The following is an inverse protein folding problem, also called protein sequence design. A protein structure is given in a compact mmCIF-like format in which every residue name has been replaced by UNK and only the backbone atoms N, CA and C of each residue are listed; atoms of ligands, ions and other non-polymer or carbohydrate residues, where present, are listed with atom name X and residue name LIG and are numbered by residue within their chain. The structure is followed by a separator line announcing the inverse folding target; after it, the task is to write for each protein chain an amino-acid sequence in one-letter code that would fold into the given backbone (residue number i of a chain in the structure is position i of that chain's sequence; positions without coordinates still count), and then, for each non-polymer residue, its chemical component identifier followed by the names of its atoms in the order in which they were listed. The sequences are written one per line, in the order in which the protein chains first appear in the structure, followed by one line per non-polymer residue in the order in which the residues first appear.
data_IF_225388916428
#
_entry.id   IF_225388916428
#
_cell.length_a   1.000
_cell.length_b   1.000
_cell.length_c   1.000
_cell.angle_alpha   90.00
_cell.angle_beta   90.00
_cell.angle_gamma   90.00
#
_symmetry.space_group_name_H-M   'P 1'
#
loop_
_entity.id
_entity.type
_entity.pdbx_description
1 polymer ?
#
# COMPACT_ATOMS: atom_id res chain seq x y z
N UNK A 1 -43.11 2.43 -15.84
CA UNK A 1 -42.35 2.46 -14.64
C UNK A 1 -41.82 1.12 -14.66
N UNK A 2 -40.43 0.94 -15.10
CA UNK A 2 -39.53 -0.09 -15.46
C UNK A 2 -38.49 -0.56 -15.79
N UNK A 3 -37.37 1.10 -15.70
CA UNK A 3 -36.28 1.14 -16.31
C UNK A 3 -35.42 1.85 -15.18
N UNK A 4 -35.24 1.75 -14.03
CA UNK A 4 -34.44 2.18 -12.97
C UNK A 4 -33.65 1.40 -12.11
N UNK A 5 -33.65 -0.04 -12.02
CA UNK A 5 -33.50 -0.87 -11.38
C UNK A 5 -31.73 -1.58 -12.25
N UNK A 6 -31.82 -1.35 -13.33
CA UNK A 6 -30.29 -1.58 -14.31
C UNK A 6 -29.15 -0.83 -13.67
N UNK A 7 -29.05 0.65 -13.39
CA UNK A 7 -28.14 1.15 -13.33
C UNK A 7 -27.58 1.27 -11.41
N UNK A 8 -28.60 1.10 -11.03
CA UNK A 8 -28.27 0.60 -9.35
C UNK A 8 -27.13 -0.73 -9.03
N UNK A 9 -27.86 -1.99 -10.06
CA UNK A 9 -26.51 -3.03 -9.93
C UNK A 9 -25.26 -2.75 -10.45
N UNK A 10 -24.69 -2.29 -11.74
CA UNK A 10 -23.76 -2.12 -12.49
C UNK A 10 -22.89 -0.68 -11.48
N UNK A 11 -23.59 0.03 -11.14
CA UNK A 11 -22.45 0.44 -10.07
C UNK A 11 -22.69 -0.24 -8.64
N UNK A 12 -23.03 -1.14 -8.51
CA UNK A 12 -23.08 -2.15 -7.14
C UNK A 12 -21.69 -3.40 -7.26
N UNK A 13 -21.46 -3.96 -8.75
CA UNK A 13 -20.63 -4.64 -9.17
C UNK A 13 -19.42 -3.67 -9.24
N UNK A 14 -19.24 -2.27 -9.87
CA UNK A 14 -18.08 -1.99 -9.96
C UNK A 14 -17.74 -0.99 -8.87
N UNK A 15 -18.49 -0.72 -7.67
CA UNK A 15 -18.27 -1.03 -6.16
C UNK A 15 -17.55 -1.99 -5.73
N UNK A 16 -18.42 -3.16 -5.89
CA UNK A 16 -17.71 -4.61 -5.04
C UNK A 16 -16.27 -4.60 -5.77
N UNK A 17 -15.82 -4.78 -7.10
CA UNK A 17 -14.78 -5.28 -8.41
C UNK A 17 -13.73 -3.94 -7.25
N UNK A 18 -13.73 -2.64 -6.98
CA UNK A 18 -12.87 -1.98 -6.57
C UNK A 18 -12.57 -2.03 -5.00
N UNK A 19 -14.08 -2.49 -4.69
CA UNK A 19 -13.61 -3.03 -3.29
C UNK A 19 -13.12 -4.28 -2.83
N UNK A 20 -13.23 -5.10 -4.04
CA UNK A 20 -12.45 -6.23 -4.02
C UNK A 20 -10.77 -6.38 -4.21
N UNK A 21 -10.79 -4.99 -5.47
CA UNK A 21 -9.36 -5.09 -5.60
C UNK A 21 -8.74 -3.98 -4.57
N UNK A 22 -9.21 -3.14 -4.02
CA UNK A 22 -9.03 -2.34 -3.15
C UNK A 22 -8.59 -3.76 -1.47
N UNK A 23 -9.44 -4.34 -1.58
CA UNK A 23 -9.21 -5.20 -0.40
C UNK A 23 -7.99 -6.17 -1.27
N UNK A 24 -8.26 -6.29 -2.47
CA UNK A 24 -6.75 -7.11 -3.19
C UNK A 24 -5.47 -6.35 -2.76
N UNK A 25 -5.58 -5.33 -2.88
CA UNK A 25 -4.15 -4.47 -2.58
C UNK A 25 -4.09 -3.85 -1.07
N UNK A 26 -5.28 -4.30 -0.36
CA UNK A 26 -5.40 -4.59 1.14
C UNK A 26 -4.10 -5.84 1.35
N UNK A 27 -5.05 -6.70 0.71
CA UNK A 27 -4.77 -8.43 0.95
C UNK A 27 -3.07 -8.42 0.81
N UNK A 28 -2.57 -7.79 -0.47
CA UNK A 28 -1.08 -8.11 -1.36
C UNK A 28 -0.20 -7.61 0.28
N UNK A 29 -0.68 -6.33 0.37
CA UNK A 29 -0.08 -5.80 1.46
C UNK A 29 -0.54 -6.30 2.66
N UNK A 30 -1.34 -7.09 3.30
CA UNK A 30 -1.36 -8.16 4.53
C UNK A 30 -1.34 -9.36 4.39
N UNK A 31 -1.44 -9.94 3.07
CA UNK A 31 -1.61 -11.15 2.91
C UNK A 31 0.17 -11.82 3.33
N UNK A 32 0.84 -10.88 3.04
CA UNK A 32 2.30 -10.74 3.76
C UNK A 32 2.23 -10.78 5.50
N UNK A 33 0.87 -10.19 6.32
CA UNK A 33 0.73 -10.13 7.04
C UNK A 33 -0.91 -10.72 8.05
N UNK A 34 -1.53 -11.67 6.83
CA UNK A 34 -2.21 -12.74 7.96
C UNK A 34 -3.66 -12.93 6.56
N UNK A 35 -3.49 -14.28 6.62
CA UNK A 35 -4.64 -15.08 5.71
C UNK A 35 -5.63 -14.74 6.12
N UNK A 36 -6.67 -14.36 5.09
CA UNK A 36 -8.44 -15.41 5.02
C UNK A 36 -8.88 -15.43 3.64
N UNK A 37 -8.09 -16.66 3.04
CA UNK A 37 -9.21 -17.23 1.93
C UNK A 37 -9.18 -18.34 2.81
N UNK A 38 -10.45 -18.45 3.37
CA UNK A 38 -11.24 -20.13 4.05
C UNK A 38 -12.72 -19.59 4.24
N UNK A 39 -13.09 -19.03 3.96
CA UNK A 39 -14.95 -18.76 4.65
C UNK A 39 -15.45 -19.23 2.94
N UNK A 40 -14.92 -19.49 1.99
CA UNK A 40 -15.82 -20.05 0.42
C UNK A 40 -16.01 -21.72 0.26
N UNK A 41 -15.77 -22.37 1.57
CA UNK A 41 -16.13 -23.83 1.55
C UNK A 41 -16.40 -24.54 2.45
N UNK A 42 -17.40 -23.57 3.64
CA UNK A 42 -18.05 -24.23 4.38
C UNK A 42 -17.34 -24.92 5.73
N UNK A 43 -16.36 -25.04 6.04
CA UNK A 43 -15.52 -25.83 7.05
C UNK A 43 -15.38 -25.19 8.17
N UNK A 44 -16.14 -24.86 9.17
CA UNK A 44 -16.05 -24.57 10.28
C UNK A 44 -15.12 -25.28 11.36
N UNK A 45 -13.95 -24.29 11.13
CA UNK A 45 -13.05 -24.39 12.33
C UNK A 45 -12.51 -22.45 12.40
N UNK A 46 -12.50 -22.27 13.64
CA UNK A 46 -12.08 -20.73 14.13
C UNK A 46 -10.14 -20.93 13.38
N UNK A 47 -10.11 -19.28 12.00
CA UNK A 47 -9.01 -19.14 11.82
C UNK A 47 -8.56 -18.45 13.38
N UNK A 48 -7.39 -19.06 13.56
CA UNK A 48 -5.57 -18.70 14.40
C UNK A 48 -5.63 -17.61 13.28
N UNK A 49 -5.75 -15.90 13.80
CA UNK A 49 -4.88 -14.91 13.14
C UNK A 49 -3.21 -15.47 13.36
N UNK A 50 -2.67 -15.58 12.07
CA UNK A 50 -1.87 -15.33 12.26
C UNK A 50 -0.93 -14.20 12.15
N UNK A 51 -0.69 -13.22 12.79
CA UNK A 51 -0.13 -12.44 13.13
C UNK A 51 1.32 -12.75 12.48
N UNK A 52 2.14 -11.77 12.02
CA UNK A 52 3.86 -12.15 11.93
C UNK A 52 4.32 -12.33 13.40
N UNK A 53 4.45 -13.81 13.07
CA UNK A 53 5.30 -13.79 14.66
C UNK A 53 6.85 -13.75 13.98
N UNK A 54 6.95 -13.02 15.16
CA UNK A 54 8.47 -12.91 14.81
C UNK A 54 9.22 -14.19 16.16
N UNK A 55 9.27 -15.48 15.53
CA UNK A 55 9.73 -16.24 16.33
C UNK A 55 11.33 -16.31 16.69
N UNK A 56 11.55 -16.01 17.81
CA UNK A 56 12.30 -15.99 18.46
C UNK A 56 13.13 -17.09 18.73
N UNK A 57 14.17 -18.17 17.65
CA UNK A 57 14.23 -19.58 17.69
C UNK A 57 15.35 -19.38 18.77
N UNK A 58 15.02 -20.58 19.32
CA UNK A 58 15.72 -20.87 20.81
C UNK A 58 16.29 -22.11 20.26
N UNK A 59 17.24 -22.60 20.06
CA UNK A 59 17.90 -23.83 19.80
C UNK A 59 18.35 -24.94 21.21
N UNK A 60 17.35 -26.01 21.31
CA UNK A 60 17.53 -26.91 22.54
C UNK A 60 17.38 -28.02 21.89
N UNK A 61 18.97 -29.06 22.35
CA UNK A 61 19.28 -30.02 22.02
C UNK A 61 18.59 -31.51 23.16
N UNK A 62 18.10 -32.18 22.30
CA UNK A 62 17.03 -33.15 22.81
C UNK A 62 17.92 -34.19 23.73
N UNK A 63 17.93 -34.42 25.11
CA UNK A 63 18.66 -35.53 25.65
C UNK A 63 17.56 -36.94 26.07
N UNK A 64 17.46 -38.05 26.15
CA UNK A 64 16.50 -38.58 26.78
C UNK A 64 16.08 -39.21 28.18
N UNK A 65 14.64 -39.07 28.26
CA UNK A 65 13.55 -39.03 29.34
C UNK A 65 13.90 -40.59 30.69
N UNK A 66 14.27 -39.89 31.58
CA UNK A 66 13.84 -41.68 32.85
C UNK A 66 12.20 -41.35 33.05
N UNK A 67 12.36 -42.20 33.52
CA UNK A 67 10.91 -43.12 34.06
C UNK A 67 10.27 -42.22 35.23
N UNK A 68 8.82 -42.95 35.91
CA UNK A 68 8.33 -41.52 36.23
C UNK A 68 7.92 -41.74 37.97
N UNK A 69 8.52 -40.71 38.48
CA UNK A 69 8.45 -41.12 40.10
C UNK A 69 6.91 -40.21 40.42
N UNK A 70 6.38 -40.07 41.87
CA UNK A 70 4.60 -39.70 41.81
C UNK A 70 4.56 -38.52 42.13
N UNK A 71 3.63 -37.75 41.70
CA UNK A 71 2.94 -37.11 42.19
C UNK A 71 3.18 -35.82 42.93
N UNK A 72 3.98 -34.71 43.51
CA UNK A 72 3.82 -33.76 43.68
C UNK A 72 3.91 -32.19 42.97
N UNK A 73 2.54 -31.59 42.78
CA UNK A 73 2.31 -30.66 41.74
C UNK A 73 3.60 -29.61 42.31
N UNK A 74 4.52 -29.31 41.07
CA UNK A 74 5.72 -28.52 40.90
C UNK A 74 4.97 -27.02 41.62
N UNK A 75 6.20 -26.77 42.66
CA UNK A 75 5.55 -25.42 43.01
C UNK A 75 5.51 -24.27 41.92
N UNK A 76 4.51 -23.63 41.70
CA UNK A 76 4.25 -22.86 41.28
C UNK A 76 5.11 -21.40 40.91
N UNK A 77 6.53 -21.73 39.97
CA UNK A 77 7.16 -20.56 40.56
C UNK A 77 6.45 -19.18 39.75
N UNK A 78 6.21 -18.21 41.35
CA UNK A 78 5.88 -16.86 40.77
C UNK A 78 5.98 -16.27 39.44
N UNK A 79 5.11 -15.80 38.44
CA UNK A 79 5.78 -15.06 37.21
C UNK A 79 6.67 -14.00 37.69
N UNK A 80 7.38 -14.35 36.80
CA UNK A 80 8.33 -13.57 36.20
C UNK A 80 8.19 -12.00 36.56
N UNK A 81 9.24 -11.23 37.27
CA UNK A 81 9.10 -9.55 38.14
C UNK A 81 8.86 -8.86 36.33
N UNK A 82 7.89 -8.19 35.93
CA UNK A 82 7.54 -7.29 35.00
C UNK A 82 9.45 -6.76 34.67
N UNK A 83 9.89 -6.93 33.99
CA UNK A 83 11.41 -5.89 33.58
C UNK A 83 10.99 -4.54 33.36
N UNK A 84 12.51 -3.58 34.13
CA UNK A 84 11.56 -2.07 33.77
C UNK A 84 10.94 -1.07 33.05
N UNK A 85 11.31 -2.09 31.52
CA UNK A 85 10.72 -1.75 30.15
C UNK A 85 9.47 -2.11 30.25
N UNK A 86 8.80 -3.26 30.42
CA UNK A 86 7.66 -3.68 30.71
C UNK A 86 6.84 -2.95 31.62
N UNK A 87 7.53 -2.82 32.53
CA UNK A 87 6.49 -2.19 33.65
C UNK A 87 5.86 -0.60 33.38
N UNK A 88 7.69 -0.25 32.73
CA UNK A 88 7.35 1.50 32.19
C UNK A 88 6.48 1.57 31.02
N UNK A 89 6.46 0.74 30.28
CA UNK A 89 5.13 0.73 28.72
C UNK A 89 3.64 0.21 29.52
N UNK A 90 3.29 -0.65 30.83
CA UNK A 90 2.74 -0.95 30.92
C UNK A 90 1.52 0.50 31.26
N UNK A 91 2.86 1.42 32.57
CA UNK A 91 2.26 2.49 32.96
C UNK A 91 1.48 3.36 31.67
N UNK A 92 2.58 3.78 30.79
CA UNK A 92 1.96 4.06 29.77
C UNK A 92 0.21 4.17 29.28
N UNK A 93 0.03 2.84 29.21
CA UNK A 93 -0.70 2.37 28.24
C UNK A 93 -1.73 2.52 29.59
N UNK A 94 -1.86 2.24 30.74
CA UNK A 94 -3.27 2.31 31.25
C UNK A 94 -3.69 3.74 31.86
N UNK A 95 -2.63 4.86 31.68
CA UNK A 95 -2.73 6.39 31.32
C UNK A 95 -3.08 6.61 30.08
N UNK A 96 -3.06 6.44 29.12
CA UNK A 96 -3.72 6.64 28.09
C UNK A 96 -4.88 5.61 27.56
N UNK A 97 -5.62 4.65 28.43
CA UNK A 97 -6.28 4.02 28.36
C UNK A 97 -7.36 5.12 29.33
N UNK A 98 -7.23 5.58 30.17
CA UNK A 98 -7.99 6.37 31.19
C UNK A 98 -8.15 7.80 30.18
N UNK A 99 -7.69 8.13 29.22
CA UNK A 99 -7.92 9.72 28.65
C UNK A 99 -9.10 9.02 27.32
N UNK A 100 -9.22 7.67 27.21
CA UNK A 100 -10.31 7.39 26.15
C UNK A 100 -11.47 7.13 26.49
N UNK A 101 -12.54 7.41 25.75
CA UNK A 101 -13.90 6.21 26.03
C UNK A 101 -13.40 5.15 26.12
N UNK A 102 -14.91 4.58 27.04
CA UNK A 102 -14.96 3.05 27.81
C UNK A 102 -14.82 1.80 25.92
N UNK A 103 -13.94 1.54 25.97
CA UNK A 103 -13.58 0.43 24.67
C UNK A 103 -12.97 -0.98 25.02
N UNK A 104 -13.79 -1.98 24.02
CA UNK A 104 -13.53 -3.11 24.32
C UNK A 104 -11.35 -3.27 24.51
N UNK A 105 -10.91 -3.14 23.49
CA UNK A 105 -9.40 -3.04 23.62
C UNK A 105 -8.94 -2.54 24.84
N UNK A 106 -9.33 -1.13 25.26
CA UNK A 106 -8.41 -0.54 26.57
C UNK A 106 -9.09 -0.99 27.60
N UNK A 107 -10.28 -1.12 27.88
CA UNK A 107 -10.52 -2.20 29.13
C UNK A 107 -9.85 -3.20 29.78
N UNK A 108 -9.37 -3.83 28.73
CA UNK A 108 -8.05 -4.71 28.93
C UNK A 108 -7.17 -4.65 29.70
N UNK A 109 -5.95 -3.22 29.52
CA UNK A 109 -5.55 -2.52 30.08
C UNK A 109 -5.31 -1.70 31.41
N UNK A 110 -6.61 -1.75 31.93
CA UNK A 110 -6.78 -1.57 33.32
C UNK A 110 -7.54 -2.41 34.40
N UNK A 111 -7.28 -3.31 34.17
CA UNK A 111 -7.48 -4.93 34.89
C UNK A 111 -6.07 -4.66 35.82
N UNK A 112 -6.19 -4.64 37.06
CA UNK A 112 -4.72 -4.27 37.85
C UNK A 112 -4.12 -5.90 37.72
N UNK A 113 -4.47 -7.08 37.58
CA UNK A 113 -4.08 -8.49 37.64
C UNK A 113 -3.75 -9.04 35.98
N UNK A 114 -3.88 -8.33 34.90
CA UNK A 114 -3.51 -8.48 33.88
C UNK A 114 -1.88 -9.03 33.43
N UNK A 115 -1.59 -9.83 32.34
CA UNK A 115 -0.19 -9.91 31.79
C UNK A 115 -0.37 -8.56 31.13
N UNK A 116 0.33 -7.96 31.03
CA UNK A 116 0.25 -7.16 29.70
C UNK A 116 0.73 -7.42 28.08
N UNK A 117 1.52 -8.27 28.32
CA UNK A 117 2.05 -9.22 26.88
C UNK A 117 0.93 -10.26 26.70
N UNK A 118 0.02 -11.06 27.23
CA UNK A 118 -0.27 -12.03 26.63
C UNK A 118 -2.16 -11.80 26.90
N UNK A 119 -2.55 -10.55 27.84
CA UNK A 119 -3.54 -10.59 28.36
C UNK A 119 -4.10 -9.05 27.97
N UNK A 120 -3.36 -8.01 27.40
CA UNK A 120 -3.81 -7.03 26.98
C UNK A 120 -3.73 -6.70 25.66
N UNK A 121 -4.95 -6.35 24.83
CA UNK A 121 -5.31 -6.22 23.44
C UNK A 121 -4.61 -5.54 22.52
N UNK A 122 -3.91 -6.07 21.61
CA UNK A 122 -3.06 -5.32 20.97
C UNK A 122 -1.88 -4.70 21.04
N UNK A 123 -1.13 -5.44 22.19
CA UNK A 123 -0.22 -5.50 22.60
C UNK A 123 0.59 -6.48 22.16
N UNK A 124 2.10 -6.12 21.03
CA UNK A 124 2.80 -7.17 21.35
C UNK A 124 4.32 -7.32 21.72
N UNK A 125 4.95 -8.53 22.49
CA UNK A 125 5.86 -8.33 23.51
C UNK A 125 7.12 -8.51 22.35
N UNK A 126 8.21 -8.73 22.32
CA UNK A 126 9.55 -9.08 22.24
C UNK A 126 10.57 -9.03 23.15
N UNK A 127 11.45 -9.39 22.98
CA UNK A 127 13.04 -9.95 23.24
C UNK A 127 14.18 -8.47 23.41
N UNK A 128 14.16 -7.48 23.87
CA UNK A 128 14.35 -6.16 23.13
C UNK A 128 16.24 -6.81 22.94
N UNK A 129 16.95 -5.89 22.22
CA UNK A 129 18.24 -6.79 21.25
C UNK A 129 19.23 -6.65 22.17
N UNK A 130 18.93 -5.10 22.96
CA UNK A 130 20.42 -4.81 23.57
C UNK A 130 20.72 -5.29 24.70
N UNK A 131 19.70 -5.72 25.49
CA UNK A 131 20.08 -6.26 27.07
C UNK A 131 18.83 -7.57 27.61
N UNK A 132 17.99 -8.15 26.11
CA UNK A 132 17.35 -9.31 27.09
C UNK A 132 16.33 -9.17 27.19
N UNK A 133 16.33 -8.25 27.76
CA UNK A 133 14.46 -7.84 28.73
C UNK A 133 13.82 -7.94 27.52
N UNK A 134 12.38 -8.40 28.21
CA UNK A 134 11.07 -8.15 27.68
C UNK A 134 10.41 -6.93 27.56
N UNK A 135 9.66 -6.84 26.45
CA UNK A 135 9.04 -5.32 26.20
C UNK A 135 8.31 -5.00 25.30
N UNK A 136 6.96 -4.28 25.18
CA UNK A 136 6.38 -4.07 24.24
C UNK A 136 7.35 -3.40 22.67
N UNK A 137 7.08 -4.60 21.87
CA UNK A 137 7.61 -4.17 20.78
C UNK A 137 6.54 -3.76 19.38
N UNK A 138 4.96 -3.88 19.91
CA UNK A 138 4.48 -3.56 18.74
C UNK A 138 3.05 -3.37 19.22
N UNK A 139 1.99 -2.23 18.81
CA UNK A 139 1.30 -1.70 19.45
C UNK A 139 -0.12 -2.03 18.06
N UNK A 140 -0.96 -2.50 18.10
CA UNK A 140 -2.00 -2.98 17.12
C UNK A 140 -3.08 -2.47 17.66
N UNK A 141 -3.83 -1.27 17.21
CA UNK A 141 -5.35 -0.71 17.74
C UNK A 141 -6.17 -0.38 16.30
N UNK A 142 -5.86 -1.39 15.01
CA UNK A 142 -6.46 -1.36 14.24
C UNK A 142 -7.78 -1.27 14.92
N UNK A 143 -8.81 -0.79 13.93
CA UNK A 143 -10.34 -0.72 13.75
C UNK A 143 -10.96 -0.69 15.31
N UNK A 144 -9.83 0.31 16.13
CA UNK A 144 -10.50 0.11 17.60
C UNK A 144 -11.75 0.69 17.95
N UNK A 145 -12.02 1.88 16.45
CA UNK A 145 -12.90 3.10 17.13
C UNK A 145 -12.74 3.95 18.29
N UNK A 146 -11.20 4.10 18.70
CA UNK A 146 -11.16 4.82 20.21
C UNK A 146 -11.45 6.33 19.89
N UNK A 147 -11.76 7.20 20.63
CA UNK A 147 -12.26 8.07 20.80
C UNK A 147 -11.89 8.67 22.52
N UNK A 148 -11.51 10.42 22.22
CA UNK A 148 -11.41 10.41 23.37
C UNK A 148 -12.21 10.65 24.68
N UNK A 149 -12.10 11.18 25.80
CA UNK A 149 -13.01 11.23 26.77
C UNK A 149 -13.81 12.51 26.53
N UNK A 150 -12.64 13.54 26.52
CA UNK A 150 -12.92 15.22 26.79
C UNK A 150 -13.54 16.03 25.73
N UNK A 151 -12.49 15.40 24.56
CA UNK A 151 -13.20 15.79 23.13
C UNK A 151 -12.52 14.33 22.37
N UNK A 152 -13.47 14.29 21.32
CA UNK A 152 -13.40 12.87 20.36
C UNK A 152 -12.10 12.65 19.60
N UNK A 153 -11.13 13.43 19.61
CA UNK A 153 -9.74 13.36 19.06
C UNK A 153 -9.14 12.32 20.21
N UNK A 154 -7.74 12.12 19.56
CA UNK A 154 -7.01 12.02 20.60
C UNK A 154 -5.69 12.27 20.27
N UNK A 155 -4.59 12.33 21.14
CA UNK A 155 -2.99 12.88 20.64
C UNK A 155 -2.19 11.64 20.68
N UNK A 156 -1.29 11.62 20.09
CA UNK A 156 -0.16 10.80 19.73
C UNK A 156 0.69 10.85 20.83
N UNK A 157 1.12 12.03 21.75
CA UNK A 157 1.36 12.36 23.22
C UNK A 157 0.82 11.65 24.09
N UNK A 158 2.07 11.32 24.63
CA UNK A 158 0.89 10.40 25.93
C UNK A 158 1.20 8.99 25.48
N UNK A 159 1.64 8.34 24.58
CA UNK A 159 1.20 7.00 24.05
C UNK A 159 2.80 6.83 23.05
N UNK A 160 2.54 7.40 22.19
CA UNK A 160 3.78 7.01 21.18
C UNK A 160 5.09 7.53 21.41
N UNK A 161 5.22 9.10 22.16
CA UNK A 161 6.28 9.79 22.78
C UNK A 161 6.63 8.43 23.39
N UNK A 162 6.22 7.82 24.23
CA UNK A 162 6.87 7.29 26.02
C UNK A 162 7.08 5.78 25.08
N UNK A 163 6.58 4.72 23.46
CA UNK A 163 7.08 3.73 24.14
C UNK A 163 8.22 3.52 23.16
N UNK A 164 9.93 4.07 23.57
CA UNK A 164 10.75 3.63 22.61
C UNK A 164 10.82 2.22 21.96
N UNK A 165 10.86 1.57 22.72
CA UNK A 165 11.22 -0.13 22.43
C UNK A 165 9.90 -0.94 21.16
N UNK A 166 9.25 0.17 19.97
CA UNK A 166 8.19 -0.21 19.32
C UNK A 166 8.60 -0.63 18.30
N UNK A 167 8.20 -1.72 17.64
CA UNK A 167 8.88 -1.33 15.76
C UNK A 167 7.82 -1.50 15.18
N UNK A 168 6.45 -1.41 15.59
CA UNK A 168 5.70 -0.82 14.59
C UNK A 168 4.37 -0.27 15.40
N UNK A 169 3.87 0.37 14.83
CA UNK A 169 2.66 1.42 15.71
C UNK A 169 1.73 1.51 15.04
N UNK A 170 0.39 0.66 14.88
CA UNK A 170 -0.78 0.52 13.75
C UNK A 170 -2.20 0.93 14.39
N UNK A 171 -2.77 1.98 14.26
CA UNK A 171 -3.84 2.79 14.64
C UNK A 171 -4.94 2.67 13.65
N UNK A 172 -5.10 1.98 12.70
CA UNK A 172 -6.09 2.43 12.11
C UNK A 172 -7.68 2.47 12.30
N UNK A 173 -8.28 3.26 11.75
CA UNK A 173 -9.64 3.36 11.95
C UNK A 173 -10.02 4.11 13.72
N UNK A 174 -9.37 5.16 13.73
CA UNK A 174 -9.30 5.56 15.42
C UNK A 174 -9.84 7.38 14.71
N UNK A 175 -9.82 8.00 16.12
CA UNK A 175 -9.47 9.33 16.52
C UNK A 175 -8.49 10.33 16.82
N UNK A 176 -7.24 9.45 16.25
CA UNK A 176 -6.33 9.96 16.28
C UNK A 176 -5.67 11.21 15.49
N UNK A 177 -5.33 11.95 15.95
CA UNK A 177 -4.90 13.95 15.57
C UNK A 177 -4.04 14.30 16.27
N UNK A 178 -3.95 15.33 15.80
CA UNK A 178 -2.49 16.24 16.66
C UNK A 178 -1.11 15.96 15.56
N UNK A 179 0.02 16.38 16.00
CA UNK A 179 1.39 16.29 15.24
C UNK A 179 1.98 14.95 15.70
N UNK A 180 2.54 14.46 14.93
CA UNK A 180 3.66 12.68 15.10
C UNK A 180 4.65 13.23 16.22
N UNK A 181 4.63 12.81 17.53
CA UNK A 181 6.11 13.13 18.12
C UNK A 181 7.46 12.86 17.72
N UNK A 182 8.10 14.01 17.91
CA UNK A 182 9.72 13.89 17.38
C UNK A 182 10.40 13.12 18.00
N UNK A 183 9.68 12.06 19.31
CA UNK A 183 11.07 11.29 19.58
C UNK A 183 10.79 10.30 19.17
N UNK A 184 10.21 9.73 18.21
CA UNK A 184 10.16 8.07 17.30
C UNK A 184 11.39 8.67 16.39
N UNK A 185 11.75 9.81 16.44
CA UNK A 185 13.80 9.64 15.75
C UNK A 185 14.29 8.95 16.33
N UNK A 186 14.56 8.79 17.93
CA UNK A 186 15.29 7.89 18.89
C UNK A 186 14.87 6.35 18.98
N UNK A 187 13.75 6.23 18.52
CA UNK A 187 13.31 4.81 18.83
C UNK A 187 14.42 3.83 17.36
N UNK A 188 14.95 2.98 17.97
CA UNK A 188 16.34 2.30 17.26
C UNK A 188 15.69 1.08 16.76
N UNK A 189 14.91 0.79 16.70
CA UNK A 189 13.96 -0.51 15.86
C UNK A 189 12.41 -0.20 15.25
N UNK A 190 12.33 1.44 15.10
CA UNK A 190 11.04 2.09 14.29
C UNK A 190 10.73 1.67 13.01
N UNK A 191 10.39 0.67 12.52
CA UNK A 191 10.17 0.35 11.30
C UNK A 191 8.52 0.52 10.62
N UNK A 192 7.44 0.58 11.07
CA UNK A 192 6.25 0.75 10.48
C UNK A 192 5.16 1.70 11.20
N UNK A 193 4.67 2.78 10.58
CA UNK A 193 3.61 3.64 10.89
C UNK A 193 1.96 3.80 9.89
N UNK A 194 1.29 2.81 10.81
CA UNK A 194 0.04 2.95 9.66
C UNK A 194 -0.56 4.48 11.29
N UNK A 195 -1.09 5.06 10.51
CA UNK A 195 -2.00 6.96 10.91
C UNK A 195 -3.13 6.39 10.19
N UNK A 196 -3.16 5.44 9.52
CA UNK A 196 -4.16 5.49 8.05
C UNK A 196 -5.92 5.90 8.89
N UNK A 197 -6.87 6.35 8.14
CA UNK A 197 -8.44 6.12 8.70
C UNK A 197 -8.47 7.19 10.37
N UNK A 198 -7.92 7.85 10.09
CA UNK A 198 -7.96 9.23 11.46
C UNK A 198 -7.67 10.11 11.00
N UNK A 199 -7.70 11.79 12.20
CA UNK A 199 -8.01 12.85 12.18
C UNK A 199 -7.24 13.89 11.94
N UNK A 200 -5.93 13.47 11.31
CA UNK A 200 -4.54 14.20 11.33
C UNK A 200 -5.06 14.93 10.05
N UNK A 201 -4.54 16.54 10.24
CA UNK A 201 -4.32 18.00 9.60
C UNK A 201 -3.06 18.27 9.68
N UNK A 202 -3.12 19.42 8.72
CA UNK A 202 -2.01 20.20 8.44
C UNK A 202 -1.34 19.67 7.08
N UNK A 203 0.14 19.85 7.15
CA UNK A 203 0.98 18.95 6.04
C UNK A 203 1.56 17.99 6.06
N UNK A 204 2.56 17.61 5.32
CA UNK A 204 3.07 16.54 5.58
C UNK A 204 3.88 16.13 6.42
N UNK A 205 3.83 15.33 7.81
CA UNK A 205 4.99 15.35 9.06
C UNK A 205 6.33 15.05 8.79
N UNK A 206 6.98 16.30 8.80
CA UNK A 206 8.41 15.68 8.60
C UNK A 206 9.34 15.66 9.49
N UNK A 207 8.53 14.60 10.64
CA UNK A 207 8.98 13.95 11.31
C UNK A 207 9.23 12.54 10.88
N UNK A 208 8.36 11.72 9.84
CA UNK A 208 8.35 10.95 9.17
C UNK A 208 9.54 10.94 8.41
N UNK A 209 9.82 11.83 7.52
CA UNK A 209 11.05 12.46 6.62
C UNK A 209 12.73 12.10 7.81
N UNK A 210 12.50 12.70 8.59
CA UNK A 210 13.81 12.35 9.92
C UNK A 210 13.61 11.04 10.11
N UNK A 211 12.45 10.38 9.89
CA UNK A 211 13.11 8.85 11.15
C UNK A 211 13.75 7.76 9.78
N UNK A 212 15.66 7.73 10.18
CA UNK A 212 15.54 6.85 9.74
C UNK A 212 15.39 5.33 9.07
N UNK A 213 14.74 4.71 10.39
CA UNK A 213 14.42 3.67 10.46
C UNK A 213 13.01 3.24 9.37
N UNK A 214 12.17 3.96 9.31
CA UNK A 214 10.83 3.78 8.99
C UNK A 214 10.90 3.19 7.18
N UNK A 215 10.50 2.27 6.99
CA UNK A 215 10.09 1.19 5.73
C UNK A 215 8.58 0.77 5.50
N UNK A 216 7.69 0.98 6.90
CA UNK A 216 6.14 1.42 5.95
C UNK A 216 5.55 2.79 6.86
N UNK A 217 5.15 3.54 5.60
CA UNK A 217 4.07 4.06 6.25
C UNK A 217 3.04 4.44 5.15
N UNK A 218 1.96 4.67 6.49
CA UNK A 218 -0.01 4.80 5.68
C UNK A 218 -0.10 6.26 6.35
N UNK A 219 -0.61 6.93 5.48
CA UNK A 219 -1.01 8.05 5.96
C UNK A 219 -2.69 8.43 5.15
N UNK A 220 -3.36 7.30 4.61
CA UNK A 220 -4.42 6.53 4.19
C UNK A 220 -5.59 7.36 4.85
N UNK A 221 -6.67 8.35 3.93
CA UNK A 221 -7.88 8.68 4.46
C UNK A 221 -7.82 9.17 5.91
N UNK A 222 -6.97 10.52 5.39
CA UNK A 222 -6.92 11.45 6.68
C UNK A 222 -7.23 13.31 6.52
N UNK A 223 -6.72 14.03 6.35
CA UNK A 223 -6.83 15.45 6.06
C UNK A 223 -5.88 16.51 5.80
N UNK A 224 -4.53 15.80 5.43
CA UNK A 224 -3.29 16.24 5.13
C UNK A 224 -3.48 16.87 4.24
N UNK A 225 -2.55 17.86 4.00
CA UNK A 225 -2.52 18.49 2.82
C UNK A 225 -1.42 19.19 2.50
N UNK A 226 -0.98 20.27 1.35
CA UNK A 226 0.11 20.70 0.95
C UNK A 226 0.64 20.06 0.30
N UNK A 227 1.87 20.47 -0.35
CA UNK A 227 3.32 19.73 -0.82
C UNK A 227 3.20 18.39 -0.92
N UNK A 228 3.58 16.96 -1.81
CA UNK A 228 4.46 16.13 -1.04
C UNK A 228 5.79 16.59 -1.46
N UNK A 229 6.64 16.23 -0.18
CA UNK A 229 7.79 17.01 0.04
C UNK A 229 8.84 15.72 -0.82
N UNK A 230 9.71 16.28 -1.50
CA UNK A 230 10.92 15.85 -2.26
C UNK A 230 11.74 14.44 -1.59
N UNK A 231 11.88 14.86 -0.36
CA UNK A 231 12.90 14.06 0.62
C UNK A 231 12.40 12.87 0.94
N UNK A 232 10.87 12.78 0.74
CA UNK A 232 10.18 11.89 0.61
C UNK A 232 10.89 10.27 -0.48
N UNK A 233 11.02 10.49 -1.07
CA UNK A 233 11.09 9.60 -2.57
C UNK A 233 12.92 9.59 -2.59
N UNK A 234 13.31 9.80 -0.84
CA UNK A 234 14.89 9.23 -1.32
C UNK A 234 15.00 8.04 0.30
N UNK A 235 13.73 8.31 0.74
CA UNK A 235 13.87 7.17 2.09
C UNK A 235 13.79 5.85 1.59
N UNK A 236 14.40 4.95 2.47
CA UNK A 236 14.23 4.06 2.30
C UNK A 236 13.24 2.99 2.55
N UNK A 237 12.23 3.47 1.84
CA UNK A 237 10.06 3.07 2.16
C UNK A 237 10.09 1.94 1.38
N UNK A 238 9.33 1.20 1.39
CA UNK A 238 9.08 -0.16 0.88
C UNK A 238 7.72 0.40 0.02
N UNK A 239 6.67 0.97 1.20
CA UNK A 239 5.10 1.34 0.94
C UNK A 239 5.53 2.76 1.76
N UNK A 240 4.39 3.71 0.31
CA UNK A 240 4.04 4.69 0.59
C UNK A 240 2.53 4.72 0.42
N UNK A 241 1.90 5.18 1.43
CA UNK A 241 0.37 5.13 1.14
C UNK A 241 -0.45 6.41 1.89
N UNK A 242 -0.37 7.30 0.89
CA UNK A 242 -0.58 8.89 1.06
C UNK A 242 -2.32 8.80 0.50
N UNK A 243 -3.18 8.10 -0.17
CA UNK A 243 -4.15 8.54 -0.85
C UNK A 243 -5.56 8.79 0.44
N UNK A 244 -6.44 9.27 -0.36
CA UNK A 244 -7.83 10.35 0.09
C UNK A 244 -7.27 10.74 1.37
N UNK A 245 -6.34 12.20 0.67
CA UNK A 245 -6.23 13.29 2.12
C UNK A 245 -6.37 14.51 0.97
N UNK A 246 -6.00 15.99 1.26
CA UNK A 246 -5.92 17.11 0.53
C UNK A 246 -4.61 17.55 -0.21
N UNK A 247 -3.64 16.58 -0.38
CA UNK A 247 -2.16 16.70 -0.57
C UNK A 247 -2.42 17.80 -2.30
N UNK A 248 -1.59 18.52 -2.62
CA UNK A 248 -1.70 19.44 -3.59
C UNK A 248 -0.16 19.67 -4.06
N UNK A 249 -0.19 20.28 -5.07
CA UNK A 249 0.93 20.91 -6.20
C UNK A 249 1.39 19.72 -6.83
N UNK A 250 2.70 19.70 -7.50
CA UNK A 250 3.14 18.94 -8.43
C UNK A 250 4.26 17.66 -7.23
N UNK A 251 4.33 16.16 -8.01
CA UNK A 251 5.02 15.63 -7.77
C UNK A 251 6.59 15.78 -7.90
N UNK A 252 7.47 15.86 -7.16
CA UNK A 252 8.67 16.50 -7.10
C UNK A 252 9.90 15.26 -8.59
N UNK A 253 10.64 16.26 -9.10
CA UNK A 253 11.18 16.14 -9.98
C UNK A 253 11.84 14.76 -9.78
N UNK A 254 12.54 14.49 -8.71
CA UNK A 254 12.89 13.28 -8.27
C UNK A 254 11.93 12.15 -7.61
N UNK A 255 10.93 11.99 -8.23
CA UNK A 255 9.77 11.09 -8.21
C UNK A 255 10.61 9.28 -7.97
N UNK A 256 11.29 9.35 -9.00
CA UNK A 256 11.82 8.01 -8.74
C UNK A 256 13.14 7.30 -8.91
N UNK A 257 13.65 8.09 -7.35
CA UNK A 257 14.57 7.97 -6.33
C UNK A 257 14.05 6.96 -5.57
N UNK A 258 12.65 6.83 -5.48
CA UNK A 258 12.21 6.05 -4.67
C UNK A 258 12.77 4.49 -4.49
N UNK A 259 12.82 3.40 -3.15
CA UNK A 259 12.93 2.37 -4.00
C UNK A 259 11.66 1.45 -3.46
N UNK A 260 10.82 2.50 -3.62
CA UNK A 260 9.29 2.07 -2.83
C UNK A 260 8.77 1.20 -4.07
N UNK A 261 8.12 -0.01 -3.36
CA UNK A 261 7.32 -0.65 -4.32
C UNK A 261 6.13 -1.23 -4.56
N UNK A 262 5.87 -0.20 -3.65
CA UNK A 262 3.75 -0.14 -3.90
C UNK A 262 3.78 1.65 -3.31
N UNK A 263 3.33 2.53 -4.14
CA UNK A 263 3.45 3.64 -3.89
C UNK A 263 1.40 3.41 -4.43
N UNK A 264 0.91 4.58 -3.28
CA UNK A 264 -0.80 5.50 -3.61
C UNK A 264 -0.79 6.67 -2.86
N UNK A 265 -0.67 7.89 -4.28
CA UNK A 265 -1.24 8.56 -4.38
C UNK A 265 -2.61 9.21 -4.58
N UNK A 266 -3.47 8.06 -4.36
CA UNK A 266 -4.86 8.19 -5.30
C UNK A 266 -5.72 9.54 -4.22
N UNK A 267 -7.06 10.04 -5.08
CA UNK A 267 -7.60 10.83 -4.45
C UNK A 267 -6.89 11.61 -3.47
N UNK A 268 -6.32 12.88 -4.16
CA UNK A 268 -6.02 13.79 -3.83
C UNK A 268 -6.03 14.71 -4.59
N UNK A 269 -5.14 15.98 -4.37
CA UNK A 269 -5.57 17.42 -5.72
C UNK A 269 -4.08 17.54 -5.88
N UNK A 270 -3.21 16.45 -6.48
CA UNK A 270 -2.19 16.51 -7.19
C UNK A 270 -2.35 17.07 -8.14
N UNK A 271 -1.72 18.17 -8.83
CA UNK A 271 -1.56 19.02 -10.17
C UNK A 271 -0.03 18.45 -11.14
N UNK A 272 -0.50 18.83 -12.27
CA UNK A 272 1.15 19.34 -13.15
C UNK A 272 1.47 17.53 -14.08
N UNK A 273 2.31 17.64 -14.56
CA UNK A 273 2.93 16.39 -15.23
C UNK A 273 3.21 15.02 -14.50
N UNK A 274 2.94 13.77 -14.74
CA UNK A 274 3.86 12.50 -13.83
C UNK A 274 5.01 12.89 -14.43
N UNK A 275 6.43 12.96 -13.71
CA UNK A 275 7.73 13.11 -13.87
C UNK A 275 8.30 12.05 -14.26
N UNK A 276 9.24 12.40 -15.12
CA UNK A 276 9.71 11.46 -16.30
C UNK A 276 10.58 10.43 -15.44
N UNK A 277 10.93 11.09 -14.58
CA UNK A 277 12.00 10.49 -13.43
C UNK A 277 11.24 8.81 -12.92
N UNK A 278 9.77 8.51 -13.03
CA UNK A 278 9.14 7.35 -13.11
C UNK A 278 10.29 5.97 -13.42
N UNK A 279 10.88 6.07 -14.66
CA UNK A 279 11.13 4.92 -14.86
C UNK A 279 12.74 4.56 -14.41
N UNK A 280 13.13 5.80 -13.30
CA UNK A 280 14.23 5.57 -12.21
C UNK A 280 14.12 4.44 -11.21
N UNK A 281 12.50 4.30 -11.26
CA UNK A 281 11.94 3.17 -9.70
C UNK A 281 11.80 1.94 -10.53
N UNK A 282 12.37 1.95 -11.78
CA UNK A 282 11.79 0.44 -12.77
C UNK A 282 12.92 -0.87 -11.82
N UNK A 283 13.25 -0.62 -10.89
CA UNK A 283 13.78 -1.94 -10.59
C UNK A 283 13.06 -2.50 -9.00
N UNK A 284 12.17 -1.52 -8.52
CA UNK A 284 11.84 -2.12 -7.10
C UNK A 284 9.67 -1.63 -7.58
N UNK A 285 9.51 -0.92 -8.41
CA UNK A 285 7.91 -0.28 -8.46
C UNK A 285 7.52 -1.51 -8.92
N UNK A 286 6.29 -2.08 -8.04
CA UNK A 286 5.24 -3.03 -8.56
C UNK A 286 4.36 -2.49 -8.71
N UNK A 287 3.78 -1.45 -7.89
CA UNK A 287 1.66 -0.59 -8.35
C UNK A 287 2.41 0.80 -7.34
N UNK A 288 1.43 1.58 -9.01
CA UNK A 288 1.60 2.90 -8.82
C UNK A 288 0.18 3.08 -9.11
N UNK A 289 -0.52 3.76 -7.96
CA UNK A 289 -1.99 4.72 -7.88
C UNK A 289 -2.14 5.65 -7.86
N UNK A 290 -2.17 6.62 -9.10
CA UNK A 290 -2.70 8.02 -8.95
C UNK A 290 -3.95 8.43 -9.07
N UNK A 291 -5.04 7.86 -9.69
CA UNK A 291 -6.28 7.67 -9.96
C UNK A 291 -7.03 8.76 -8.96
N UNK A 292 -7.74 9.53 -9.26
CA UNK A 292 -8.58 10.46 -8.69
C UNK A 292 -7.92 11.98 -8.29
N UNK A 293 -7.05 12.55 -9.33
CA UNK A 293 -5.90 13.42 -9.03
C UNK A 293 -6.48 14.63 -10.04
N UNK A 294 -5.96 15.77 -10.37
CA UNK A 294 -5.94 16.60 -11.40
C UNK A 294 -4.33 16.74 -12.29
N UNK A 295 -3.60 15.52 -12.42
CA UNK A 295 -2.80 15.66 -13.35
C UNK A 295 -3.31 15.62 -14.80
N UNK A 296 -2.31 16.57 -15.15
CA UNK A 296 -1.90 16.75 -17.09
C UNK A 296 -0.95 16.64 -17.62
N UNK A 297 -1.12 17.01 -18.99
CA UNK A 297 -0.20 16.54 -19.62
C UNK A 297 0.22 15.29 -20.12
N UNK A 298 1.01 14.84 -21.12
CA UNK A 298 1.14 13.70 -21.68
C UNK A 298 1.71 12.51 -20.75
N UNK A 299 1.65 11.44 -20.75
CA UNK A 299 2.24 9.92 -20.47
C UNK A 299 3.50 10.43 -20.89
N UNK A 300 4.74 10.15 -20.14
CA UNK A 300 5.87 10.06 -20.08
C UNK A 300 6.32 8.73 -20.70
N UNK A 301 7.69 8.33 -22.13
CA UNK A 301 7.62 7.34 -22.31
C UNK A 301 8.54 6.32 -21.06
N UNK A 302 9.26 7.22 -20.21
CA UNK A 302 9.87 6.19 -19.28
C UNK A 302 8.51 5.49 -18.30
N UNK A 303 7.78 5.47 -18.52
CA UNK A 303 6.86 4.64 -17.67
C UNK A 303 7.08 3.04 -18.30
N UNK A 304 7.08 3.13 -19.33
CA UNK A 304 7.47 1.96 -19.91
C UNK A 304 8.93 1.02 -19.70
N UNK A 305 9.57 1.69 -19.04
CA UNK A 305 11.18 1.11 -18.04
C UNK A 305 10.48 0.29 -17.06
N UNK A 306 9.36 0.53 -16.43
CA UNK A 306 8.78 0.01 -15.10
C UNK A 306 8.16 -1.31 -15.71
N UNK A 307 9.12 -2.71 -15.61
CA UNK A 307 8.94 -3.95 -16.41
C UNK A 307 8.38 -4.59 -15.00
N UNK A 308 8.15 -4.67 -13.68
CA UNK A 308 8.02 -5.14 -12.74
C UNK A 308 6.50 -4.90 -11.86
N UNK A 309 6.56 -3.37 -12.75
CA UNK A 309 5.16 -3.25 -12.08
C UNK A 309 4.04 -4.41 -13.19
N UNK A 310 2.70 -4.75 -12.10
CA UNK A 310 1.93 -5.30 -12.17
C UNK A 310 0.78 -4.62 -12.04
N UNK A 311 0.51 -3.22 -11.30
CA UNK A 311 -0.83 -2.33 -11.19
C UNK A 311 -0.13 -0.91 -11.70
N UNK A 312 -0.90 -0.49 -12.58
CA UNK A 312 -0.81 1.08 -13.18
C UNK A 312 -1.96 1.92 -13.30
N UNK A 313 -2.50 2.47 -12.42
CA UNK A 313 -3.26 3.72 -12.51
C UNK A 313 -3.51 4.91 -12.38
N UNK A 314 -3.96 5.86 -13.80
CA UNK A 314 -4.16 6.63 -13.64
C UNK A 314 -5.32 8.02 -13.90
N UNK A 315 -6.14 6.80 -13.68
CA UNK A 315 -7.74 7.20 -14.00
C UNK A 315 -8.43 8.39 -12.86
N UNK A 316 -9.22 8.93 -13.69
CA UNK A 316 -10.13 10.27 -12.78
C UNK A 316 -9.05 11.02 -12.90
N UNK A 317 -8.08 11.72 -14.12
CA UNK A 317 -6.90 12.71 -14.14
C UNK A 317 -7.79 13.58 -15.33
N UNK A 318 -6.90 14.21 -15.92
CA UNK A 318 -6.99 15.57 -16.84
C UNK A 318 -5.98 15.08 -18.06
N UNK A 319 -4.93 13.65 -17.99
CA UNK A 319 -3.62 13.57 -19.15
C UNK A 319 -4.56 13.37 -20.07
N UNK A 320 -3.88 13.38 -21.40
CA UNK A 320 -3.93 13.51 -22.37
C UNK A 320 -3.01 13.01 -23.38
N UNK A 321 -2.88 13.02 -24.82
CA UNK A 321 -1.77 12.48 -25.78
C UNK A 321 -2.17 11.04 -25.75
N UNK A 322 -1.80 10.79 -26.98
CA UNK A 322 -1.62 9.07 -27.20
C UNK A 322 -0.69 8.38 -26.34
N UNK A 323 -1.66 6.81 -25.84
CA UNK A 323 -0.66 6.08 -25.22
C UNK A 323 0.74 5.80 -25.83
N UNK A 324 1.85 5.87 -25.24
CA UNK A 324 3.32 6.00 -25.81
C UNK A 324 3.50 4.23 -25.78
N UNK A 325 4.27 4.44 -26.69
CA UNK A 325 4.90 2.89 -27.28
C UNK A 325 5.40 2.21 -26.75
N UNK A 326 6.17 2.60 -25.85
CA UNK A 326 7.12 1.82 -24.45
C UNK A 326 6.34 1.36 -23.63
N UNK A 327 4.52 1.44 -23.64
CA UNK A 327 4.11 0.94 -22.45
C UNK A 327 3.79 -0.83 -23.19
N UNK A 328 4.51 -0.85 -24.00
CA UNK A 328 4.78 -2.62 -24.61
C UNK A 328 5.84 -3.03 -24.03
N UNK A 329 6.26 -2.71 -23.37
CA UNK A 329 7.68 -3.00 -22.58
C UNK A 329 7.08 -3.32 -20.89
N UNK A 330 6.20 -3.12 -20.79
CA UNK A 330 5.21 -3.16 -19.29
C UNK A 330 5.19 -5.36 -19.44
N UNK A 331 6.39 -5.80 -19.55
CA UNK A 331 5.92 -7.27 -19.10
C UNK A 331 4.93 -8.36 -17.90
N UNK A 332 5.00 -7.13 -16.96
CA UNK A 332 4.50 -7.53 -15.68
C UNK A 332 2.99 -7.42 -15.15
N UNK A 333 2.98 -6.24 -16.33
CA UNK A 333 1.46 -5.71 -16.19
C UNK A 333 0.12 -6.22 -16.07
N UNK A 334 -0.62 -6.25 -15.29
CA UNK A 334 -1.83 -7.31 -15.09
C UNK A 334 -2.95 -5.89 -15.34
N UNK A 335 -2.81 -5.00 -14.40
CA UNK A 335 -4.21 -3.67 -14.36
C UNK A 335 -3.56 -2.58 -14.46
N UNK A 336 -3.98 -1.95 -15.92
CA UNK A 336 -3.80 -1.06 -16.25
C UNK A 336 -5.13 -0.06 -16.92
N UNK A 337 -4.99 1.09 -16.08
CA UNK A 337 -6.04 1.69 -15.76
C UNK A 337 -6.06 3.39 -16.39
N UNK A 338 -6.19 3.92 -17.71
CA UNK A 338 -6.24 5.21 -17.86
C UNK A 338 -7.83 5.45 -18.15
N UNK A 339 -8.79 5.10 -17.91
CA UNK A 339 -9.95 5.81 -17.76
C UNK A 339 -10.09 7.03 -17.23
N UNK A 340 -11.30 7.46 -17.74
CA UNK A 340 -11.41 9.14 -17.40
C UNK A 340 -10.40 10.00 -17.13
N UNK A 341 -10.38 10.21 -17.88
CA UNK A 341 -8.64 11.21 -19.04
C UNK A 341 -9.40 11.98 -20.11
N UNK A 342 -8.26 12.47 -21.41
CA UNK A 342 -8.77 13.16 -22.03
C UNK A 342 -7.51 12.45 -23.39
N UNK A 343 -7.48 11.26 -23.23
CA UNK A 343 -6.28 10.46 -24.20
C UNK A 343 -7.16 10.22 -25.16
N UNK A 344 -6.25 10.30 -26.28
CA UNK A 344 -6.82 9.99 -27.99
C UNK A 344 -6.01 9.45 -28.96
N UNK A 345 -6.21 9.17 -30.05
CA UNK A 345 -5.26 8.34 -31.31
C UNK A 345 -5.94 7.26 -30.94
N UNK A 346 -5.15 6.11 -31.52
CA UNK A 346 -5.40 4.67 -31.49
C UNK A 346 -4.62 3.55 -30.42
N UNK A 347 -5.81 3.27 -30.04
CA UNK A 347 -5.08 2.05 -28.96
C UNK A 347 -3.95 1.12 -29.51
N UNK A 348 -3.42 1.60 -29.10
CA UNK A 348 -1.75 0.52 -30.19
C UNK A 348 -2.07 -0.93 -29.47
N UNK A 349 -1.39 -1.68 -30.54
CA UNK A 349 -1.35 -3.04 -30.57
C UNK A 349 -0.18 -3.81 -29.18
N UNK A 350 0.59 -3.07 -29.03
CA UNK A 350 1.82 -3.00 -27.62
C UNK A 350 0.96 -3.52 -26.70
N UNK A 351 -0.23 -2.79 -26.11
CA UNK A 351 -0.76 -2.87 -25.00
C UNK A 351 -1.88 -3.83 -24.59
N UNK A 352 -1.95 -3.98 -26.05
CA UNK A 352 -3.58 -5.31 -26.20
C UNK A 352 -2.59 -6.38 -26.21
N UNK A 353 -1.14 -6.74 -26.44
CA UNK A 353 -0.60 -7.95 -26.81
C UNK A 353 0.48 -8.70 -25.26
N UNK A 354 0.00 -7.52 -24.51
CA UNK A 354 0.99 -7.76 -22.98
C UNK A 354 0.26 -9.11 -22.14
N UNK A 355 1.56 -9.69 -21.95
CA UNK A 355 1.06 -11.39 -21.19
C UNK A 355 0.18 -11.41 -20.14
N UNK A 356 0.48 -10.23 -18.82
CA UNK A 356 -0.55 -9.72 -17.85
C UNK A 356 -1.83 -9.71 -18.18
N UNK A 357 -1.91 -8.88 -18.89
CA UNK A 357 -3.40 -8.32 -19.82
C UNK A 357 -4.05 -9.27 -20.26
N UNK A 358 -3.58 -10.31 -21.24
CA UNK A 358 -3.85 -11.31 -22.37
C UNK A 358 -4.45 -12.47 -20.91
N UNK A 359 -3.58 -12.59 -19.81
CA UNK A 359 -4.27 -13.51 -19.07
C UNK A 359 -4.80 -13.29 -18.31
N UNK A 360 -5.83 -12.80 -18.25
CA UNK A 360 -7.07 -12.40 -17.57
C UNK A 360 -6.89 -11.23 -16.69
N UNK A 361 -5.98 -10.21 -17.31
CA UNK A 361 -5.97 -9.09 -16.91
C UNK A 361 -7.28 -7.84 -16.72
N UNK A 362 -6.56 -6.57 -16.85
CA UNK A 362 -7.95 -5.26 -17.47
C UNK A 362 -6.76 -4.62 -17.86
N UNK A 363 -8.12 -4.13 -19.17
CA UNK A 363 -6.99 -2.51 -19.56
C UNK A 363 -8.58 -1.79 -19.41
N UNK A 364 -8.83 -0.85 -18.80
CA UNK A 364 -9.48 0.09 -18.89
C UNK A 364 -8.72 1.48 -19.65
N UNK A 365 -9.80 1.61 -20.33
CA UNK A 365 -9.70 2.60 -21.40
C UNK A 365 -10.92 3.71 -21.49
N UNK A 366 -11.89 3.24 -20.61
CA UNK A 366 -13.30 4.38 -20.79
C UNK A 366 -13.19 5.70 -20.60
N UNK A 367 -13.86 6.57 -21.19
CA UNK A 367 -14.18 7.96 -20.58
C UNK A 367 -12.72 8.70 -21.19
N UNK A 368 -12.87 8.71 -22.26
CA UNK A 368 -11.68 9.14 -23.26
C UNK A 368 -11.83 9.33 -24.63
N UNK A 369 -11.13 9.73 -25.81
CA UNK A 369 -11.20 10.45 -26.98
C UNK A 369 -10.45 9.54 -27.77
N UNK A 370 -9.88 8.18 -27.80
CA UNK A 370 -9.76 7.43 -28.44
C UNK A 370 -10.28 7.40 -29.87
N UNK A 371 -9.81 6.68 -31.23
CA UNK A 371 -10.56 7.28 -32.51
C UNK A 371 -10.88 5.78 -32.96
N UNK A 372 -9.75 4.83 -32.54
CA UNK A 372 -9.30 3.53 -33.11
C UNK A 372 -8.40 2.42 -31.83
N UNK A 373 -8.90 1.83 -32.19
CA UNK A 373 -8.16 0.18 -32.06
C UNK A 373 -7.78 -0.41 -32.89
N UNK A 374 -6.31 -1.16 -32.20
CA UNK A 374 -5.47 -1.81 -33.41
C UNK A 374 -6.39 -3.28 -33.23
N UNK A 375 -6.19 -4.30 -34.48
CA UNK A 375 -6.74 -5.54 -34.46
C UNK A 375 -6.95 -6.84 -33.73
N UNK A 376 -5.46 -6.23 -32.95
CA UNK A 376 -4.90 -7.43 -31.69
C UNK A 376 -6.06 -7.25 -30.67
N UNK A 377 -6.37 -5.74 -30.49
CA UNK A 377 -7.04 -5.11 -29.47
C UNK A 377 -8.71 -5.70 -29.57
N UNK A 378 -9.08 -6.15 -30.01
CA UNK A 378 -10.64 -7.12 -30.47
C UNK A 378 -10.70 -8.23 -29.57
N UNK A 379 -9.35 -9.14 -29.33
CA UNK A 379 -9.93 -10.37 -28.77
C UNK A 379 -10.34 -9.96 -27.54
N UNK A 380 -9.60 -8.39 -27.02
CA UNK A 380 -9.50 -8.33 -25.25
C UNK A 380 -11.20 -7.67 -25.39
N UNK A 381 -11.85 -7.12 -25.91
CA UNK A 381 -12.55 -6.19 -26.20
C UNK A 381 -13.51 -7.57 -25.99
N UNK A 382 -13.82 -8.15 -26.82
CA UNK A 382 -14.60 -10.01 -27.19
C UNK A 382 -15.01 -10.10 -25.45
N UNK A 383 -13.87 -10.49 -24.78
CA UNK A 383 -13.41 -11.09 -23.58
C UNK A 383 -13.62 -10.27 -22.32
N UNK A 384 -13.88 -9.13 -22.97
CA UNK A 384 -14.56 -7.90 -21.56
C UNK A 384 -13.45 -7.70 -20.65
N UNK A 385 -12.10 -7.84 -21.39
CA UNK A 385 -11.26 -7.74 -20.69
C UNK A 385 -10.50 -6.08 -20.78
N UNK A 386 -11.02 -5.56 -22.40
CA UNK A 386 -10.84 -4.46 -22.68
C UNK A 386 -12.14 -3.38 -22.59
N UNK A 387 -12.46 -2.47 -21.79
CA UNK A 387 -13.18 -1.39 -21.92
C UNK A 387 -12.73 0.05 -22.55
N UNK A 388 -13.58 -0.17 -23.60
CA UNK A 388 -13.38 1.36 -24.54
C UNK A 388 -14.67 2.44 -24.66
N UNK A 389 -15.75 2.16 -23.69
CA UNK A 389 -16.70 2.62 -23.88
C UNK A 389 -16.33 3.93 -23.49
N UNK A 390 -17.73 4.86 -24.30
CA UNK A 390 -17.44 6.41 -24.00
C UNK A 390 -15.87 7.19 -24.61
N UNK A 391 -15.86 6.42 -25.74
CA UNK A 391 -14.48 6.83 -26.39
C UNK A 391 -15.14 7.43 -27.59
N UNK A 392 -14.21 7.67 -29.24
CA UNK A 392 -14.36 8.41 -30.27
C UNK A 392 -14.23 7.29 -31.53
N UNK A 393 -14.63 6.02 -31.11
CA UNK A 393 -14.12 4.61 -32.05
C UNK A 393 -15.52 4.38 -32.95
N UNK A 394 -15.59 4.59 -33.85
CA UNK A 394 -16.61 4.63 -35.28
C UNK A 394 -17.22 3.31 -34.94
N UNK A 395 -18.16 2.92 -35.31
CA UNK A 395 -18.87 1.33 -35.04
C UNK A 395 -19.04 0.73 -33.74
N UNK A 396 -18.05 1.51 -32.56
CA UNK A 396 -18.44 0.61 -31.42
C UNK A 396 -19.72 1.20 -30.81
N UNK A 397 -20.65 0.02 -29.64
CA UNK A 397 -21.71 1.04 -29.08
C UNK A 397 -21.16 1.79 -27.89
N UNK A 398 -22.03 2.33 -27.14
CA UNK A 398 -21.77 4.06 -26.16
C UNK A 398 -20.70 4.28 -26.29
N UNK A 399 -20.38 5.11 -27.78
CA UNK A 399 -19.40 6.39 -27.50
C UNK A 399 -20.06 7.16 -27.17
N UNK A 400 -19.09 8.24 -27.36
CA UNK A 400 -19.24 10.03 -27.49
C UNK A 400 -20.22 10.58 -28.65
N UNK A 401 -21.16 11.34 -28.46
CA UNK A 401 -21.32 12.09 -29.45
C UNK A 401 -20.13 12.51 -30.79
N UNK A 402 -20.92 12.52 -32.02
CA UNK A 402 -19.97 13.36 -32.98
C UNK A 402 -20.06 14.59 -32.78
N UNK A 403 -20.59 15.09 -31.88
CA UNK A 403 -20.64 16.78 -31.45
C UNK A 403 -19.03 16.58 -30.67
N UNK A 404 -19.18 15.80 -29.48
CA UNK A 404 -18.17 15.77 -28.45
C UNK A 404 -16.87 15.00 -28.97
N UNK A 405 -16.83 14.03 -29.80
CA UNK A 405 -15.42 14.31 -30.57
C UNK A 405 -14.83 15.05 -31.47
N UNK A 406 -15.54 16.21 -32.12
CA UNK A 406 -15.14 17.29 -33.44
C UNK A 406 -14.63 17.89 -32.00
N UNK A 407 -15.72 18.60 -30.74
CA UNK A 407 -15.33 19.22 -30.03
C UNK A 407 -13.58 19.42 -29.51
N UNK A 408 -13.90 18.19 -28.98
CA UNK A 408 -12.04 17.86 -28.65
C UNK A 408 -10.89 18.08 -29.24
N UNK A 409 -11.76 17.54 -31.07
CA UNK A 409 -10.44 17.32 -31.62
C UNK A 409 -9.78 19.07 -31.90
N UNK A 410 -11.41 19.43 -32.45
CA UNK A 410 -10.51 20.84 -32.54
C UNK A 410 -9.64 21.88 -31.29
N UNK A 411 -9.61 20.98 -30.17
CA UNK A 411 -9.18 22.19 -28.85
C UNK A 411 -7.72 21.25 -28.36
N UNK A 412 -7.84 19.76 -28.88
CA UNK A 412 -6.46 19.18 -28.30
C UNK A 412 -5.12 19.79 -28.67
N UNK A 413 -4.16 20.28 -28.03
CA UNK A 413 -2.89 20.28 -28.07
C UNK A 413 -2.26 19.07 -28.13
N UNK A 414 -1.29 18.62 -29.24
CA UNK A 414 -0.20 17.49 -29.06
C UNK A 414 0.60 18.03 -28.10
N UNK A 415 1.44 16.68 -27.98
CA UNK A 415 2.39 16.57 -26.77
C UNK A 415 3.15 16.69 -27.28
N UNK A 416 4.13 17.97 -26.35
CA UNK A 416 5.46 19.27 -26.30
C UNK A 416 6.64 17.61 -27.94
N UNK A 417 6.72 16.23 -26.96
CA UNK A 417 7.61 15.49 -27.35
C UNK A 417 7.49 14.07 -27.97
N UNK A 418 6.56 14.64 -29.37
CA UNK A 418 5.98 13.05 -29.92
C UNK A 418 6.76 12.53 -30.57
N UNK A 419 8.15 12.82 -30.85
CA UNK A 419 9.43 11.57 -30.84
C UNK A 419 9.57 10.66 -30.12
N UNK A 420 9.64 11.28 -28.96
CA UNK A 420 9.57 10.34 -27.54
C UNK A 420 8.30 9.37 -27.19
N UNK A 421 7.14 9.81 -27.77
CA UNK A 421 5.68 8.53 -27.45
C UNK A 421 6.52 7.20 -28.68
N UNK A 422 7.41 7.04 -29.84
CA UNK A 422 7.06 6.34 -30.35
C UNK A 422 8.31 5.31 -29.99
N UNK A 423 9.35 6.14 -28.83
CA UNK A 423 10.45 5.41 -28.60
C UNK A 423 9.94 3.95 -27.62
N UNK A 424 10.83 3.03 -27.94
CA UNK A 424 10.34 1.41 -27.24
C UNK A 424 11.79 0.97 -26.51
N UNK A 425 11.86 0.82 -25.68
CA UNK A 425 12.96 0.80 -25.03
C UNK A 425 13.34 -0.57 -24.64
N UNK A 426 12.35 -1.28 -24.67
CA UNK A 426 12.51 -3.00 -24.84
C UNK A 426 13.21 -3.50 -26.37
N UNK A 427 12.96 -2.79 -27.45
CA UNK A 427 13.36 -3.18 -28.37
C UNK A 427 15.27 -3.34 -28.92
N UNK A 428 15.48 -2.46 -27.92
CA UNK A 428 16.90 -1.88 -28.35
C UNK A 428 18.08 -3.05 -28.18
N UNK A 429 17.54 -4.63 -27.58
CA UNK A 429 18.46 -5.71 -27.78
C UNK A 429 17.92 -6.70 -28.88
N UNK A 430 18.49 -6.02 -30.30
CA UNK A 430 18.61 -7.12 -31.34
C UNK A 430 20.40 -7.34 -31.40
N UNK A 431 20.93 -8.17 -30.55
CA UNK A 431 22.31 -8.05 -30.48
C UNK A 431 22.99 -8.81 -30.03
N UNK A 432 22.27 -8.94 -28.55
CA UNK A 432 23.38 -9.57 -27.26
C UNK A 432 22.76 -10.94 -27.07
N UNK A 433 24.11 -12.23 -26.85
CA UNK A 433 24.14 -13.17 -26.99
C UNK A 433 23.12 -13.46 -25.78
N UNK A 434 22.22 -14.09 -25.33
CA UNK A 434 21.67 -14.88 -24.06
C UNK A 434 22.39 -15.24 -23.72
N UNK A 435 22.88 -14.34 -22.07
CA UNK A 435 23.67 -15.28 -21.16
C UNK A 435 22.50 -15.95 -20.29
N UNK A 436 22.45 -17.06 -20.68
CA UNK A 436 21.44 -18.23 -19.03
C UNK A 436 22.12 -17.81 -17.95
N UNK A 437 21.97 -17.17 -17.21
CA UNK A 437 21.86 -16.81 -15.90
C UNK A 437 21.45 -17.85 -15.17
N UNK A 438 22.13 -18.33 -14.43
CA UNK A 438 21.29 -20.14 -13.87
C UNK A 438 20.15 -19.35 -12.78
N UNK A 439 18.93 -20.17 -13.03
CA UNK A 439 17.93 -19.57 -12.03
C UNK A 439 18.34 -19.89 -10.35
N UNK A 440 18.30 -19.13 -9.67
CA UNK A 440 19.22 -18.96 -8.40
C UNK A 440 17.68 -19.81 -8.06
N UNK A 441 17.52 -20.74 -7.53
CA UNK A 441 16.82 -21.40 -6.29
C UNK A 441 16.07 -20.20 -5.47
N UNK A 442 14.90 -19.68 -5.22
CA UNK A 442 14.26 -19.05 -4.47
C UNK A 442 14.89 -19.75 -2.81
N UNK A 443 15.34 -19.19 -2.24
CA UNK A 443 15.89 -19.78 -0.71
C UNK A 443 14.54 -19.71 -0.03
N UNK A 444 13.48 -20.55 0.79
CA UNK A 444 12.64 -19.76 1.76
C UNK A 444 12.97 -18.94 2.50
N UNK A 445 12.19 -17.51 2.80
CA UNK A 445 12.89 -17.02 3.39
C UNK A 445 12.92 -17.16 5.14
N UNK A 446 13.65 -17.00 5.99
CA UNK A 446 13.84 -17.32 7.09
C UNK A 446 12.97 -16.19 7.70
N UNK A 447 12.48 -16.18 9.39
CA UNK A 447 11.91 -15.73 9.75
C UNK A 447 12.33 -14.11 10.14
N UNK A 448 11.87 -12.87 9.68
CA UNK A 448 12.27 -11.64 10.19
C UNK A 448 12.98 -11.68 12.36
N UNK A 449 13.71 -11.13 12.41
CA UNK A 449 14.08 -11.52 14.32
C UNK A 449 14.68 -10.30 14.25
N UNK A 450 14.76 -9.46 15.54
CA UNK A 450 15.73 -8.36 15.67
C UNK A 450 16.99 -8.09 15.37
N UNK A 451 17.66 -9.53 15.19
CA UNK A 451 18.85 -9.60 14.61
C UNK A 451 18.66 -9.47 13.19
N UNK A 452 17.76 -9.50 12.16
CA UNK A 452 17.85 -9.46 10.67
C UNK A 452 17.38 -7.96 10.78
N UNK A 453 16.64 -7.20 11.49
CA UNK A 453 16.17 -5.40 11.32
C UNK A 453 17.39 -5.05 10.93
N UNK A 454 18.44 -5.11 10.36
CA UNK A 454 19.51 -4.09 10.86
C UNK A 454 19.06 -2.82 9.57
N UNK A 455 19.33 -1.75 10.10
CA UNK A 455 19.07 -0.60 9.31
C UNK A 455 19.70 -0.83 8.13
N UNK A 456 18.48 0.07 6.82
CA UNK A 456 18.96 -0.94 5.92
C UNK A 456 18.39 -2.17 4.88
N UNK A 457 18.07 -3.15 6.27
CA UNK A 457 17.60 -4.35 5.63
C UNK A 457 15.90 -4.21 5.43
N UNK A 458 15.53 -3.95 3.98
CA UNK A 458 14.29 -3.89 3.22
C UNK A 458 13.78 -5.34 4.03
N UNK A 459 12.29 -5.38 4.25
CA UNK A 459 11.30 -6.37 4.64
C UNK A 459 11.50 -6.78 3.34
N UNK A 460 11.72 -8.20 3.00
CA UNK A 460 11.79 -8.52 1.70
C UNK A 460 10.26 -9.13 2.00
N UNK A 461 9.06 -8.58 1.79
CA UNK A 461 8.13 -9.09 1.37
C UNK A 461 7.92 -10.23 -0.05
#
# INVERSE_FOLDING_TARGET
MRKTKSLSFQFLAITCVFLLHFQSIIIHAQDHIATSEYEALGLTTEPKRETLEIIIGGGGGSSPAPSPEPNCPPPQTPPPRPTFRLARARRVLIEFAKTVKPNKITATWIESNKDTCNQFTGILCGTYPTDGQRAVAGLDLNQGRLSGKTCDNIPLTGLLDKLEELTFFHVNSNNFSDKIPTQILKFPYFYELDLSNNKFVGVFPEVVIQATNLVFLDLRFNNLQGPIPSDLFKKDLDVIFVNNNKFTGNLPANFGSTPARYLTFARNQLTGEIPRSIGDASKTLTEVLFLGNKFEGCLPFEIGYLKKATVFDVSENSLTGPIPASFGCLEKIQFLNLATNKFYGTVPESVCVLPGIKNNGNLSLSNNYFTAIDPACWILLKSKILDVSNNCIPGLPNQRSKKDCYDFQCKVKPCSNHQSLSYVPCKTRWGAKQDTAPVSQEMATEPVTYKSLKPHHRLRM
#
